data_IF_225467033529
#
_entry.id   IF_225467033529
#
_cell.length_a   1.000
_cell.length_b   1.000
_cell.length_c   1.000
_cell.angle_alpha   90.00
_cell.angle_beta   90.00
_cell.angle_gamma   90.00
#
_symmetry.space_group_name_H-M   'P 1'
#
loop_
_entity.id
_entity.type
_entity.pdbx_description
1 polymer ?
#
# COMPACT_ATOMS: atom_id res chain seq x y z
N UNK A 1 9.11 16.94 -5.64
CA UNK A 1 7.64 17.08 -4.90
C UNK A 1 7.61 15.99 -4.03
N UNK A 2 7.81 15.61 -3.31
CA UNK A 2 7.53 14.84 -2.25
C UNK A 2 6.44 13.59 -2.20
N UNK A 3 6.48 12.48 -2.59
CA UNK A 3 5.47 11.56 -2.91
C UNK A 3 5.23 11.05 -1.20
N UNK A 4 3.82 11.06 -1.00
CA UNK A 4 3.53 10.64 0.31
C UNK A 4 2.19 9.60 0.10
N UNK A 5 2.04 8.82 1.24
CA UNK A 5 1.11 7.78 0.87
C UNK A 5 0.62 7.91 2.34
N UNK A 6 -0.14 7.87 2.33
CA UNK A 6 -1.23 7.08 3.77
C UNK A 6 -0.92 5.71 4.09
N UNK A 7 -0.52 5.08 5.07
CA UNK A 7 -0.83 3.47 4.87
C UNK A 7 -1.60 3.35 5.75
N UNK A 8 -2.24 2.26 5.73
CA UNK A 8 -3.68 2.23 6.74
C UNK A 8 -3.37 0.48 6.77
N UNK A 9 -2.69 -0.45 7.32
CA UNK A 9 -2.95 -1.71 7.76
C UNK A 9 -3.59 -2.26 8.57
N UNK A 10 -4.58 -2.71 8.67
CA UNK A 10 -6.05 -3.33 9.03
C UNK A 10 -5.76 -5.23 8.91
N UNK A 11 -5.62 -5.72 10.59
CA UNK A 11 -5.54 -7.29 10.79
C UNK A 11 -6.16 -7.69 11.44
N UNK A 12 -6.98 -8.98 11.23
CA UNK A 12 -7.82 -9.81 11.94
C UNK A 12 -7.85 -10.23 13.57
N UNK A 13 -6.58 -9.97 13.90
CA UNK A 13 -6.08 -10.20 15.45
C UNK A 13 -4.67 -9.77 15.64
N UNK A 14 -4.50 -9.20 16.97
CA UNK A 14 -3.49 -8.35 17.30
C UNK A 14 -2.07 -9.65 17.22
N UNK A 15 -1.68 -9.88 16.37
CA UNK A 15 -0.77 -11.52 15.83
C UNK A 15 0.54 -10.08 16.08
N UNK A 16 2.32 -10.44 16.37
CA UNK A 16 3.09 -9.69 15.91
C UNK A 16 3.44 -10.01 14.84
N UNK A 17 3.24 -9.24 13.64
CA UNK A 17 3.99 -8.49 13.09
C UNK A 17 5.29 -8.18 12.88
N UNK A 18 5.89 -9.26 12.73
CA UNK A 18 7.74 -8.75 12.78
C UNK A 18 8.26 -8.98 11.10
N UNK A 19 8.54 -6.93 11.00
CA UNK A 19 9.27 -6.94 9.86
C UNK A 19 10.63 -6.81 10.19
N UNK A 20 11.31 -7.63 9.00
CA UNK A 20 12.50 -8.24 9.08
C UNK A 20 13.16 -8.14 7.37
N UNK A 21 14.18 -7.75 7.18
CA UNK A 21 14.72 -6.97 6.04
C UNK A 21 15.84 -7.96 5.76
N UNK A 22 16.50 -8.46 4.75
CA UNK A 22 17.96 -8.30 4.54
C UNK A 22 17.82 -8.80 3.08
N UNK A 23 18.41 -8.62 1.59
CA UNK A 23 19.78 -8.76 1.51
C UNK A 23 20.16 -7.77 0.17
N UNK A 24 20.90 -7.79 -0.59
CA UNK A 24 21.70 -6.91 -1.60
C UNK A 24 22.03 -7.56 -2.88
N UNK A 25 21.18 -8.34 -3.90
CA UNK A 25 21.44 -8.31 -4.88
C UNK A 25 21.09 -7.54 -6.33
N UNK A 26 21.63 -7.43 -7.31
CA UNK A 26 21.51 -6.73 -8.53
C UNK A 26 21.55 -7.63 -9.57
N UNK A 27 20.06 -8.18 -9.67
CA UNK A 27 20.04 -9.08 -10.58
C UNK A 27 18.88 -8.46 -11.92
N UNK A 28 19.02 -8.47 -13.08
CA UNK A 28 18.57 -7.64 -13.99
C UNK A 28 17.53 -8.60 -14.86
N UNK A 29 16.18 -8.05 -14.58
CA UNK A 29 14.80 -8.00 -14.53
C UNK A 29 14.52 -8.08 -15.83
N UNK A 30 15.31 -7.22 -17.08
CA UNK A 30 14.81 -7.46 -18.74
C UNK A 30 14.17 -8.09 -19.20
N UNK A 31 14.70 -9.60 -18.91
CA UNK A 31 14.63 -11.12 -20.26
C UNK A 31 13.65 -11.35 -20.13
N UNK A 32 12.53 -11.24 -19.06
CA UNK A 32 11.57 -12.66 -18.44
C UNK A 32 10.17 -12.08 -19.46
N UNK A 33 9.74 -10.70 -20.46
CA UNK A 33 9.05 -10.52 -21.05
C UNK A 33 8.70 -11.23 -22.13
N UNK A 34 8.04 -12.41 -22.54
CA UNK A 34 6.86 -12.79 -23.65
C UNK A 34 5.98 -13.90 -23.55
N UNK A 35 4.63 -13.32 -23.95
CA UNK A 35 3.73 -14.02 -24.27
C UNK A 35 2.64 -14.67 -22.98
N UNK A 36 1.45 -14.38 -22.61
CA UNK A 36 0.34 -14.88 -22.25
C UNK A 36 -0.64 -13.90 -22.50
N UNK A 37 -2.06 -14.49 -22.25
CA UNK A 37 -3.15 -13.61 -23.12
C UNK A 37 -4.13 -13.37 -22.51
N UNK A 38 -5.23 -12.44 -23.07
CA UNK A 38 -5.73 -11.40 -22.74
C UNK A 38 -6.54 -11.32 -20.97
N UNK A 39 -6.66 -9.55 -20.43
CA UNK A 39 -6.17 -9.18 -19.24
C UNK A 39 -7.24 -9.31 -18.32
N UNK A 40 -7.66 -9.56 -16.98
CA UNK A 40 -8.28 -9.40 -16.10
C UNK A 40 -7.85 -7.74 -15.46
N UNK A 41 -8.52 -6.67 -16.11
CA UNK A 41 -8.53 -5.53 -15.62
C UNK A 41 -8.79 -5.48 -14.21
N UNK A 42 -7.71 -4.76 -12.92
CA UNK A 42 -8.56 -4.57 -12.34
C UNK A 42 -9.43 -3.78 -12.10
N UNK A 43 -10.36 -3.78 -11.36
CA UNK A 43 -11.51 -3.16 -11.16
C UNK A 43 -11.63 -1.82 -10.72
N UNK A 44 -11.85 -0.85 -11.52
CA UNK A 44 -11.98 0.87 -10.37
C UNK A 44 -13.19 1.04 -10.13
N UNK A 45 -13.24 1.26 -8.85
CA UNK A 45 -14.74 1.72 -8.29
C UNK A 45 -14.33 3.15 -7.51
N UNK A 46 -15.76 3.46 -7.63
CA UNK A 46 -15.73 5.07 -7.21
C UNK A 46 -16.45 5.27 -5.91
N UNK A 47 -15.57 5.64 -4.91
CA UNK A 47 -15.85 6.06 -3.34
C UNK A 47 -16.96 7.16 -3.28
N UNK A 48 -18.27 6.26 -3.60
CA UNK A 48 -19.40 6.97 -2.48
C UNK A 48 -20.03 5.36 -2.23
N UNK A 49 -20.02 5.17 -0.86
CA UNK A 49 -20.56 3.95 -0.12
C UNK A 49 -20.88 3.08 -1.24
N UNK A 50 -19.88 2.04 -1.47
CA UNK A 50 -20.19 0.71 -2.29
C UNK A 50 -21.84 0.18 -1.92
N UNK A 51 -22.29 -0.07 -2.48
CA UNK A 51 -23.95 -0.62 -2.44
C UNK A 51 -23.49 -2.36 -2.25
N UNK A 52 -24.37 -2.90 -1.68
CA UNK A 52 -24.31 -4.28 -1.48
C UNK A 52 -23.75 -4.78 -2.20
N UNK A 53 -24.37 -4.65 -3.68
CA UNK A 53 -24.04 -5.24 -5.31
C UNK A 53 -22.61 -5.07 -5.55
N UNK A 54 -22.06 -3.76 -5.61
CA UNK A 54 -20.40 -3.38 -5.60
C UNK A 54 -19.32 -3.76 -4.34
N UNK A 55 -20.42 -4.03 -3.31
CA UNK A 55 -19.44 -4.91 -2.37
C UNK A 55 -19.08 -6.58 -2.98
N UNK A 56 -19.79 -6.85 -3.16
CA UNK A 56 -19.75 -8.86 -3.60
C UNK A 56 -18.20 -8.58 -4.86
N UNK A 57 -18.85 -7.37 -5.77
CA UNK A 57 -17.92 -7.54 -6.55
C UNK A 57 -16.54 -7.12 -6.70
N UNK A 58 -16.64 -6.15 -5.26
CA UNK A 58 -15.29 -5.64 -5.09
C UNK A 58 -14.38 -7.18 -3.95
N UNK A 59 -15.12 -7.51 -3.24
CA UNK A 59 -14.65 -8.34 -2.46
C UNK A 59 -14.24 -9.45 -3.53
N UNK A 60 -14.80 -9.72 -4.44
CA UNK A 60 -14.04 -11.05 -5.61
C UNK A 60 -13.13 -10.35 -6.66
N UNK A 61 -12.98 -9.12 -6.51
CA UNK A 61 -11.82 -8.54 -7.49
C UNK A 61 -10.91 -8.68 -6.01
N UNK A 62 -10.50 -8.06 -5.49
CA UNK A 62 -9.88 -8.06 -4.47
C UNK A 62 -9.16 -9.78 -4.20
N UNK A 63 -9.86 -10.86 -4.25
CA UNK A 63 -9.97 -12.22 -3.64
C UNK A 63 -8.93 -12.56 -5.27
N UNK A 64 -9.55 -12.03 -6.25
CA UNK A 64 -8.74 -12.63 -7.25
C UNK A 64 -7.76 -12.28 -8.33
N UNK A 65 -7.57 -10.72 -7.46
CA UNK A 65 -6.25 -10.06 -8.26
C UNK A 65 -5.52 -9.63 -7.00
N UNK A 66 -5.59 -9.49 -6.22
CA UNK A 66 -5.10 -8.92 -4.46
C UNK A 66 -4.78 -7.58 -4.68
N UNK A 67 -5.25 -7.07 -5.18
CA UNK A 67 -5.35 -5.27 -5.18
C UNK A 67 -6.90 -4.61 -5.77
N UNK A 68 -7.42 -3.66 -5.28
CA UNK A 68 -8.50 -2.67 -6.00
C UNK A 68 -7.78 -1.46 -5.63
N UNK A 69 -8.44 -0.53 -6.58
CA UNK A 69 -8.34 0.94 -6.72
C UNK A 69 -9.95 1.35 -6.41
N UNK A 70 -9.70 2.06 -5.83
CA UNK A 70 -10.74 3.08 -5.01
C UNK A 70 -10.68 4.59 -5.14
N UNK A 71 -11.73 5.14 -6.19
CA UNK A 71 -11.26 6.75 -6.53
C UNK A 71 -12.22 7.80 -5.36
N UNK A 72 -11.55 8.71 -4.75
CA UNK A 72 -12.46 9.67 -4.38
C UNK A 72 -12.55 9.35 -3.04
N UNK A 73 -11.73 8.44 -2.72
CA UNK A 73 -11.96 8.06 -0.69
C UNK A 73 -12.00 9.52 -0.14
N UNK A 74 -10.64 10.11 -0.51
CA UNK A 74 -10.43 11.45 0.11
C UNK A 74 -10.72 12.81 -0.77
N UNK A 75 -12.05 13.56 -0.07
CA UNK A 75 -12.18 14.87 -0.89
C UNK A 75 -11.00 15.84 -0.72
N UNK A 76 -10.50 16.40 -2.47
CA UNK A 76 -9.58 17.08 -2.54
C UNK A 76 -9.01 17.88 -1.15
N UNK A 77 -9.98 18.77 -0.39
CA UNK A 77 -10.06 19.53 1.11
C UNK A 77 -8.80 18.43 2.24
N UNK A 78 -9.26 17.62 2.46
CA UNK A 78 -8.55 16.07 3.31
C UNK A 78 -7.60 15.99 3.06
N UNK A 79 -7.32 15.83 1.37
CA UNK A 79 -6.04 15.40 0.97
C UNK A 79 -4.75 16.38 1.21
N UNK A 80 -5.17 17.95 1.03
CA UNK A 80 -4.52 19.04 0.76
C UNK A 80 -3.95 18.91 2.54
N UNK A 81 -5.23 19.25 3.11
CA UNK A 81 -4.92 19.32 4.63
C UNK A 81 -4.32 18.10 5.80
N UNK A 82 -4.43 16.81 4.99
CA UNK A 82 -3.63 15.49 5.50
C UNK A 82 -2.08 15.76 5.08
N UNK A 83 -1.77 16.06 3.32
CA UNK A 83 -0.47 16.41 3.50
C UNK A 83 0.55 17.14 3.86
N UNK A 84 -0.34 18.82 4.06
CA UNK A 84 0.52 19.67 4.52
C UNK A 84 0.86 19.44 6.20
N UNK A 85 -0.06 18.26 7.03
CA UNK A 85 0.04 18.10 8.16
C UNK A 85 1.07 16.92 8.07
N UNK A 86 1.52 16.06 7.67
CA UNK A 86 2.47 14.80 7.28
C UNK A 86 3.44 15.53 6.90
N UNK A 87 3.30 16.32 5.92
CA UNK A 87 4.93 16.98 5.23
C UNK A 87 5.32 17.51 6.64
N UNK A 88 4.47 18.58 7.50
CA UNK A 88 5.20 19.11 8.97
C UNK A 88 5.78 18.33 10.00
N UNK A 89 5.12 17.63 10.04
CA UNK A 89 4.98 16.33 11.02
C UNK A 89 6.65 15.18 10.96
N UNK A 90 6.42 15.08 9.42
CA UNK A 90 7.51 14.45 9.19
C UNK A 90 8.91 15.70 9.12
N UNK A 91 9.04 16.79 8.87
CA UNK A 91 9.90 17.74 9.04
C UNK A 91 10.44 17.72 10.78
N UNK A 92 9.51 17.90 11.06
CA UNK A 92 10.04 18.27 12.58
C UNK A 92 10.79 16.51 13.38
N UNK A 93 9.76 15.46 12.54
CA UNK A 93 10.82 14.09 13.14
C UNK A 93 12.18 13.79 12.47
N UNK A 94 12.12 14.49 11.51
CA UNK A 94 13.82 14.22 10.69
C UNK A 94 14.37 15.57 11.61
N UNK A 95 14.06 16.84 11.88
CA UNK A 95 14.82 17.42 12.90
C UNK A 95 15.28 17.17 13.94
N UNK A 96 14.28 15.86 14.76
CA UNK A 96 14.67 15.76 16.06
C UNK A 96 15.32 14.30 16.17
N UNK A 97 15.87 13.61 15.13
CA UNK A 97 16.37 12.46 15.28
C UNK A 97 15.81 11.46 15.63
N UNK A 98 14.97 11.29 16.04
CA UNK A 98 14.45 10.67 16.89
C UNK A 98 13.76 9.61 16.54
N UNK A 99 14.65 7.93 16.45
CA UNK A 99 13.77 6.69 16.09
C UNK A 99 12.44 6.57 16.49
N UNK A 100 12.08 6.73 17.20
CA UNK A 100 10.60 6.63 17.92
C UNK A 100 9.29 7.14 16.51
N UNK A 101 9.29 8.17 16.11
CA UNK A 101 8.60 8.47 14.82
C UNK A 101 8.73 7.72 13.34
N UNK A 102 9.92 7.34 13.26
CA UNK A 102 9.87 6.24 11.87
C UNK A 102 10.35 5.12 11.81
N UNK A 103 9.44 4.19 11.29
CA UNK A 103 9.64 2.69 10.92
C UNK A 103 10.58 2.54 10.20
N UNK A 104 11.34 1.46 10.25
CA UNK A 104 12.30 0.66 8.91
C UNK A 104 11.93 0.89 8.18
N UNK A 105 12.28 1.28 6.68
CA UNK A 105 11.91 1.49 5.56
C UNK A 105 13.25 0.91 4.49
N UNK A 106 12.91 -0.25 3.97
CA UNK A 106 13.34 -0.30 2.80
C UNK A 106 14.17 0.90 1.89
N UNK A 107 15.56 0.70 1.57
CA UNK A 107 15.80 0.99 0.55
C UNK A 107 15.89 2.98 1.45
N UNK A 108 16.06 3.10 2.69
CA UNK A 108 15.81 3.97 3.52
C UNK A 108 16.77 5.49 2.93
N UNK A 109 17.74 5.67 2.03
CA UNK A 109 18.12 6.71 1.85
C UNK A 109 16.77 7.73 0.93
N UNK A 110 17.01 8.95 1.24
CA UNK A 110 15.70 9.99 0.54
C UNK A 110 14.55 9.10 0.94
N UNK A 111 14.30 8.44 1.78
CA UNK A 111 12.88 7.76 2.10
C UNK A 111 12.62 7.42 3.53
N UNK A 112 11.32 7.86 4.29
CA UNK A 112 10.93 7.80 5.67
C UNK A 112 9.81 7.29 5.36
N UNK A 113 9.53 6.27 6.30
CA UNK A 113 8.40 5.82 7.10
C UNK A 113 8.11 6.65 7.81
N UNK A 114 6.65 7.09 8.02
CA UNK A 114 6.67 7.92 9.51
C UNK A 114 5.39 7.97 10.05
N UNK A 115 5.79 7.28 11.14
CA UNK A 115 4.53 6.49 12.15
C UNK A 115 3.04 7.81 12.35
N UNK A 116 2.21 8.11 12.31
CA UNK A 116 1.26 8.81 12.42
C UNK A 116 0.38 9.02 13.54
N UNK A 117 0.24 9.59 14.52
CA UNK A 117 -0.57 10.06 15.63
C UNK A 117 -2.12 9.96 15.15
N UNK A 118 -2.89 9.41 15.70
CA UNK A 118 -4.14 9.97 15.55
C UNK A 118 -4.90 11.36 15.83
N UNK A 119 -4.12 12.23 14.98
CA UNK A 119 -4.30 13.77 14.77
C UNK A 119 -5.47 14.39 14.66
N UNK A 120 -5.94 15.33 14.40
CA UNK A 120 -7.05 15.47 14.15
C UNK A 120 -7.78 15.44 12.43
N UNK A 121 -6.65 15.86 11.73
CA UNK A 121 -6.60 15.95 10.27
C UNK A 121 -6.54 14.09 10.14
N UNK A 122 -5.74 13.52 10.85
CA UNK A 122 -5.61 12.01 10.46
C UNK A 122 -6.92 11.11 10.65
N UNK A 123 -7.35 11.73 12.10
CA UNK A 123 -8.73 10.63 11.81
C UNK A 123 -9.65 11.82 11.28
N UNK A 124 -9.79 13.02 10.69
CA UNK A 124 -10.74 13.35 9.35
C UNK A 124 -10.20 12.04 8.51
N UNK A 125 -9.51 12.10 7.66
CA UNK A 125 -8.72 11.12 6.53
C UNK A 125 -9.09 9.97 6.93
N UNK A 126 -8.95 9.36 8.20
CA UNK A 126 -9.33 7.53 8.76
C UNK A 126 -10.76 7.39 8.74
N UNK A 127 -11.40 8.58 9.05
CA UNK A 127 -13.03 8.44 8.90
C UNK A 127 -13.31 8.70 7.61
N UNK A 128 -13.14 9.21 6.11
CA UNK A 128 -13.46 9.01 4.48
C UNK A 128 -13.31 7.88 4.74
N UNK A 129 -11.93 7.30 4.80
CA UNK A 129 -11.73 6.36 4.03
C UNK A 129 -12.49 5.12 4.99
N UNK A 130 -12.64 4.90 6.01
CA UNK A 130 -13.44 4.08 6.54
C UNK A 130 -14.91 3.97 5.81
N UNK A 131 -15.81 5.07 6.47
CA UNK A 131 -17.01 5.54 5.76
C UNK A 131 -16.62 4.67 3.60
N UNK A 132 -15.58 4.53 3.43
CA UNK A 132 -15.74 4.30 1.76
C UNK A 132 -15.68 3.01 1.81
N UNK A 133 -14.56 2.30 2.42
CA UNK A 133 -14.23 0.70 2.33
C UNK A 133 -14.05 -0.15 3.54
N UNK A 134 -14.91 0.77 4.98
CA UNK A 134 -14.98 0.09 6.29
C UNK A 134 -16.08 -1.42 5.49
N UNK A 135 -16.76 -1.86 5.10
CA UNK A 135 -17.32 -2.55 4.87
C UNK A 135 -16.67 -3.70 4.30
N UNK A 136 -15.95 -3.44 2.88
CA UNK A 136 -15.29 -4.26 2.24
C UNK A 136 -14.03 -4.36 3.32
N UNK A 137 -13.32 -4.01 3.82
CA UNK A 137 -12.53 -4.65 5.03
C UNK A 137 -12.98 -5.17 6.21
N UNK A 138 -14.36 -4.83 6.53
CA UNK A 138 -15.27 -6.09 7.16
C UNK A 138 -15.73 -7.58 6.74
N UNK A 139 -15.64 -7.50 5.37
CA UNK A 139 -15.91 -8.44 4.01
C UNK A 139 -14.97 -9.42 4.46
N UNK A 140 -13.84 -9.01 4.45
CA UNK A 140 -12.74 -9.54 3.86
C UNK A 140 -11.59 -9.99 5.08
N UNK A 141 -11.97 -9.41 6.28
CA UNK A 141 -11.06 -9.58 7.71
C UNK A 141 -12.09 -10.18 9.13
N UNK A 142 -13.32 -9.56 8.70
CA UNK A 142 -13.85 -9.59 9.30
C UNK A 142 -14.28 -8.51 10.34
N UNK A 143 -15.28 -8.46 10.89
CA UNK A 143 -16.20 -7.40 11.77
C UNK A 143 -15.37 -6.93 12.96
N UNK A 144 -14.50 -7.72 13.96
CA UNK A 144 -13.44 -7.85 14.81
C UNK A 144 -12.38 -6.84 14.26
N UNK A 145 -11.89 -6.88 12.79
CA UNK A 145 -10.51 -6.18 12.27
C UNK A 145 -10.29 -4.69 12.95
N UNK A 146 -9.08 -4.63 12.91
CA UNK A 146 -8.89 -3.32 13.73
C UNK A 146 -7.37 -2.70 13.25
N UNK A 147 -7.44 -1.53 13.06
CA UNK A 147 -6.37 -0.67 12.72
C UNK A 147 -5.15 -0.90 13.28
N UNK A 148 -4.38 -1.40 12.60
CA UNK A 148 -3.10 -1.85 12.86
C UNK A 148 -1.60 -1.00 12.84
N UNK A 149 -1.70 -0.65 12.24
CA UNK A 149 -0.69 0.78 11.13
C UNK A 149 -1.09 1.79 10.75
N UNK A 150 -0.72 2.90 11.05
CA UNK A 150 -1.04 4.25 10.26
C UNK A 150 0.01 4.82 10.52
N UNK A 151 0.69 5.00 9.05
CA UNK A 151 1.97 5.45 8.70
C UNK A 151 2.19 6.61 7.64
N UNK A 152 2.83 7.11 7.13
CA UNK A 152 3.10 8.03 5.93
C UNK A 152 4.42 7.47 5.22
N UNK A 153 4.42 7.21 4.02
CA UNK A 153 5.55 6.75 3.16
C UNK A 153 5.83 7.83 2.61
N UNK A 154 7.12 8.74 2.92
CA UNK A 154 7.83 9.42 1.74
C UNK A 154 8.71 9.40 0.91
N UNK A 155 8.81 9.41 -0.20
CA UNK A 155 9.84 9.68 -0.99
C UNK A 155 10.54 10.63 -1.49
N UNK A 156 11.20 11.33 -1.74
CA UNK A 156 12.34 12.79 -2.01
C UNK A 156 12.81 12.53 -3.70
N UNK A 157 13.05 12.94 -4.22
CA UNK A 157 13.65 13.26 -5.40
C UNK A 157 14.88 12.58 -5.41
N UNK A 158 15.28 11.30 -6.62
CA UNK A 158 16.44 10.62 -5.76
C UNK A 158 16.54 9.51 -5.08
N UNK A 159 15.35 8.84 -4.65
CA UNK A 159 15.11 7.67 -4.00
C UNK A 159 15.14 6.61 -4.64
N UNK A 160 15.87 5.72 -4.18
CA UNK A 160 15.97 4.35 -4.92
C UNK A 160 14.85 4.12 -4.75
N UNK A 161 14.49 2.96 -6.43
CA UNK A 161 13.44 2.49 -6.18
C UNK A 161 13.67 1.11 -5.87
N UNK A 162 12.70 0.65 -4.70
CA UNK A 162 12.72 -0.83 -3.90
C UNK A 162 12.46 -1.73 -4.98
N UNK A 163 13.21 -2.63 -4.44
CA UNK A 163 13.22 -3.72 -4.79
C UNK A 163 11.35 -4.30 -4.72
N UNK A 164 11.39 -5.50 -5.81
CA UNK A 164 9.47 -6.05 -5.55
C UNK A 164 10.20 -7.02 -4.12
N UNK A 165 8.70 -6.61 -3.56
CA UNK A 165 8.47 -7.69 -2.57
C UNK A 165 7.36 -7.77 -1.35
N UNK A 166 7.22 -8.88 -1.41
CA UNK A 166 5.67 -8.31 -0.17
C UNK A 166 6.04 -8.02 0.68
N UNK A 167 4.87 -7.03 1.37
CA UNK A 167 5.10 -6.87 3.04
C UNK A 167 4.83 -7.70 4.16
N UNK A 168 4.12 -8.93 3.97
CA UNK A 168 4.27 -9.94 4.60
C UNK A 168 4.56 -11.44 4.16
N UNK A 169 4.35 -11.80 4.90
CA UNK A 169 4.61 -13.48 4.55
C UNK A 169 3.23 -14.15 4.31
N UNK A 170 3.13 -15.31 3.19
CA UNK A 170 1.50 -15.92 2.84
C UNK A 170 1.12 -16.36 4.22
N UNK A 171 -0.14 -16.36 4.03
CA UNK A 171 -1.01 -17.19 5.38
C UNK A 171 -2.08 -17.71 4.20
N UNK A 172 -2.90 -18.88 4.81
CA UNK A 172 -4.23 -19.08 3.99
C UNK A 172 -5.17 -18.61 4.22
N UNK A 173 -5.22 -17.61 5.02
CA UNK A 173 -5.99 -17.20 5.61
C UNK A 173 -5.53 -15.20 5.01
N UNK A 174 -5.98 -14.34 4.71
CA UNK A 174 -5.57 -12.95 4.70
C UNK A 174 -5.55 -12.34 5.58
N UNK A 175 -4.14 -12.03 6.60
CA UNK A 175 -3.80 -11.51 7.41
C UNK A 175 -4.14 -10.46 7.63
N UNK A 176 -3.95 -9.39 6.76
CA UNK A 176 -4.31 -8.18 6.98
C UNK A 176 -4.49 -7.38 5.32
N UNK A 177 -4.94 -6.11 5.48
CA UNK A 177 -5.33 -5.27 4.03
C UNK A 177 -4.25 -4.08 4.16
N UNK A 178 -3.56 -3.72 3.17
CA UNK A 178 -2.93 -2.07 3.35
C UNK A 178 -3.91 -1.71 2.08
N UNK A 179 -4.31 -0.18 2.77
CA UNK A 179 -4.54 0.57 1.85
C UNK A 179 -3.45 1.99 2.00
N UNK A 180 -2.84 2.31 0.41
CA UNK A 180 -2.28 3.21 0.16
C UNK A 180 -3.23 4.19 -0.69
N UNK A 181 -2.90 5.62 -0.05
CA UNK A 181 -3.69 6.83 -0.52
C UNK A 181 -2.49 7.81 -0.66
N UNK A 182 -2.27 8.00 -1.63
CA UNK A 182 -1.77 9.25 -2.46
C UNK A 182 -2.02 10.39 -1.69
N UNK A 183 -1.20 10.99 -1.29
CA UNK A 183 -1.63 12.66 -0.87
C UNK A 183 -1.27 14.02 -1.48
N UNK A 184 -0.48 13.68 -3.29
CA UNK A 184 -0.88 14.49 -4.11
C UNK A 184 -0.78 13.68 -5.10
N UNK A 185 -0.65 14.46 -6.38
CA UNK A 185 -0.75 13.89 -7.70
C UNK A 185 0.02 13.02 -7.89
N UNK A 186 0.32 11.93 -8.72
CA UNK A 186 1.64 11.23 -8.80
C UNK A 186 1.45 11.12 -10.07
N UNK A 187 2.84 11.11 -10.93
CA UNK A 187 2.92 11.18 -12.06
C UNK A 187 3.88 10.35 -12.11
N UNK A 188 4.54 9.89 -13.52
CA UNK A 188 5.28 8.74 -13.66
C UNK A 188 6.51 8.97 -13.40
N UNK A 189 6.91 9.99 -13.15
CA UNK A 189 8.23 10.59 -13.18
C UNK A 189 8.52 10.81 -11.23
N UNK A 190 7.72 10.81 -10.94
CA UNK A 190 7.40 10.52 -9.27
C UNK A 190 7.88 9.51 -8.39
N UNK A 191 7.76 8.36 -9.30
CA UNK A 191 8.04 6.49 -8.63
C UNK A 191 6.75 6.26 -8.62
N UNK A 192 5.85 6.27 -9.10
CA UNK A 192 4.49 5.49 -7.88
C UNK A 192 4.60 4.12 -7.65
N UNK A 193 3.95 3.63 -6.87
CA UNK A 193 3.89 2.18 -6.62
C UNK A 193 3.71 1.36 -7.57
N UNK A 194 4.22 0.31 -7.83
CA UNK A 194 3.94 -0.17 -8.62
C UNK A 194 3.21 -2.02 -7.94
N UNK A 195 1.86 -2.43 -7.94
CA UNK A 195 1.56 -3.88 -7.64
C UNK A 195 1.36 -4.06 -8.69
N UNK A 196 1.58 -5.78 -8.45
CA UNK A 196 1.89 -6.83 -8.72
C UNK A 196 0.58 -7.48 -8.76
N UNK A 197 -0.99 -7.60 -9.74
CA UNK A 197 -2.22 -8.14 -9.62
C UNK A 197 -1.58 -9.92 -9.38
N UNK A 198 -2.49 -10.41 -8.60
CA UNK A 198 -2.16 -12.37 -8.60
C UNK A 198 -1.21 -12.47 -7.68
N UNK A 199 -0.03 -11.63 -7.17
CA UNK A 199 0.92 -12.08 -6.77
C UNK A 199 0.64 -12.36 -5.08
N UNK A 200 -0.60 -12.14 -4.67
CA UNK A 200 -1.27 -12.44 -3.16
C UNK A 200 -1.19 -13.89 -2.62
N UNK A 201 -1.09 -15.31 -3.57
CA UNK A 201 -0.90 -15.86 -4.14
C UNK A 201 -0.02 -16.99 -3.04
N UNK A 202 -0.18 -18.33 -2.88
CA UNK A 202 0.55 -18.88 -2.12
C UNK A 202 1.77 -18.80 -2.98
N UNK A 203 0.96 -19.79 -4.47
CA UNK A 203 2.36 -19.86 -5.82
C UNK A 203 3.68 -19.07 -5.77
N UNK A 204 2.66 -17.46 -5.99
CA UNK A 204 3.47 -16.23 -6.02
C UNK A 204 4.57 -16.12 -5.19
N UNK A 205 4.44 -16.07 -3.81
CA UNK A 205 5.49 -16.34 -3.13
C UNK A 205 6.17 -17.26 -2.67
N UNK A 206 5.51 -18.54 -3.02
CA UNK A 206 6.89 -19.50 -3.32
C UNK A 206 7.83 -19.51 -4.45
N UNK A 207 7.44 -18.91 -5.77
CA UNK A 207 7.96 -18.78 -7.01
C UNK A 207 8.81 -17.82 -6.78
N UNK A 208 8.78 -16.66 -5.05
CA UNK A 208 9.60 -15.25 -5.53
C UNK A 208 10.57 -15.72 -4.23
N UNK A 209 10.53 -16.42 -3.40
CA UNK A 209 11.30 -17.12 -2.39
C UNK A 209 11.92 -18.57 -2.86
N UNK A 210 11.53 -19.09 -3.74
CA UNK A 210 12.32 -20.42 -4.20
C UNK A 210 13.82 -19.93 -5.10
N UNK A 211 13.68 -18.77 -5.45
CA UNK A 211 14.47 -18.58 -6.29
C UNK A 211 14.45 -18.21 -7.77
N UNK A 212 12.92 -18.56 -8.29
CA UNK A 212 11.97 -18.38 -9.37
C UNK A 212 11.98 -16.96 -9.43
N UNK A 213 12.93 -16.60 -10.68
CA UNK A 213 11.90 -15.20 -12.18
C UNK A 213 10.56 -15.42 -11.31
N UNK A 214 10.08 -14.42 -10.87
CA UNK A 214 8.57 -13.81 -10.97
C UNK A 214 8.86 -13.10 -11.83
N UNK A 215 8.26 -13.82 -13.29
CA UNK A 215 7.82 -12.66 -14.33
C UNK A 215 6.81 -12.32 -14.51
N UNK A 216 7.25 -10.84 -14.00
CA UNK A 216 6.73 -9.40 -14.27
C UNK A 216 6.53 -8.79 -15.20
N UNK A 217 5.50 -9.20 -16.16
CA UNK A 217 5.38 -8.18 -16.95
C UNK A 217 5.18 -7.06 -16.81
N UNK A 218 6.22 -6.06 -17.50
CA UNK A 218 5.70 -4.65 -17.50
C UNK A 218 4.86 -3.57 -18.89
N UNK A 219 4.13 -3.06 -18.44
CA UNK A 219 3.47 -2.33 -19.52
C UNK A 219 3.88 -0.69 -19.44
N UNK A 220 5.05 -0.34 -20.63
CA UNK A 220 4.87 1.07 -21.10
C UNK A 220 4.19 1.23 -22.13
N UNK A 221 3.45 2.32 -21.90
CA UNK A 221 2.71 3.73 -22.84
C UNK A 221 1.35 3.27 -23.35
#
# INVERSE_FOLDING_TARGET
HMVCHLITTCCRRRLPITVTTTYEDEGDWATAARRVPEEPRAAMLTARHLPQQQLHTAVETLRSCGMLTVQGVLSPRCSRMLAAHVGASLRMARTRGDGADLALVLTPTLRWDHKLSLSAPVRAALGMVLQSVGGLIAAVLGADACLWELAALSSEPGAVRQQCHPDADWQPVTPALVAFIPLCDVDPTMGPTIVLPGTHTEQAHEAFNGGGLLVVHSWGT
#
